data_IF_141546101162
#
_entry.id   IF_141546101162
#
_cell.length_a   1.000
_cell.length_b   1.000
_cell.length_c   1.000
_cell.angle_alpha   90.00
_cell.angle_beta   90.00
_cell.angle_gamma   90.00
#
_symmetry.space_group_name_H-M   'P 1'
#
loop_
_entity.id
_entity.type
_entity.pdbx_description
1 polymer ?
#
# COMPACT_ATOMS: atom_id res chain seq x y z
N UNK A 1 -14.15 -11.45 10.31
CA UNK A 1 -14.92 -10.87 9.32
C UNK A 1 -14.76 -10.58 7.65
N UNK A 2 -14.76 -11.20 6.94
CA UNK A 2 -14.06 -10.89 5.53
C UNK A 2 -14.70 -9.70 5.11
N UNK A 3 -14.12 -8.25 3.92
CA UNK A 3 -14.56 -7.91 3.29
C UNK A 3 -15.50 -8.62 2.06
N UNK A 4 -16.55 -7.93 1.34
CA UNK A 4 -17.17 -8.69 0.49
C UNK A 4 -16.04 -7.72 -0.55
N UNK A 5 -16.31 -8.78 -1.76
CA UNK A 5 -15.44 -8.63 -3.22
C UNK A 5 -15.51 -6.84 -3.81
N UNK A 6 -16.66 -6.02 -3.76
CA UNK A 6 -16.36 -5.24 -3.94
C UNK A 6 -15.43 -3.72 -3.07
N UNK A 7 -15.59 -4.53 -2.08
CA UNK A 7 -14.62 -3.59 -1.05
C UNK A 7 -13.80 -4.18 -0.57
N UNK A 8 -12.83 -5.08 -1.15
CA UNK A 8 -11.59 -5.90 -0.73
C UNK A 8 -10.76 -4.72 -1.71
N UNK A 9 -9.54 -4.67 -0.68
CA UNK A 9 -8.28 -3.73 -1.47
C UNK A 9 -7.99 -4.42 -2.46
N UNK A 10 -6.82 -3.94 -3.38
CA UNK A 10 -6.04 -4.50 -4.23
C UNK A 10 -4.89 -5.21 -3.57
N UNK A 11 -4.97 -6.50 -4.39
CA UNK A 11 -3.90 -7.48 -3.52
C UNK A 11 -2.44 -7.23 -3.45
N UNK A 12 -2.07 -6.41 -4.19
CA UNK A 12 -0.58 -6.18 -3.87
C UNK A 12 -0.10 -5.29 -3.20
N UNK A 13 -1.31 -3.96 -3.02
CA UNK A 13 -1.42 -3.05 -1.91
C UNK A 13 -1.37 -3.95 -0.52
N UNK A 14 -2.51 -4.91 -0.43
CA UNK A 14 -2.37 -5.81 0.50
C UNK A 14 -1.49 -6.56 0.97
N UNK A 15 -0.10 -7.06 -0.12
CA UNK A 15 0.93 -7.92 0.07
C UNK A 15 2.03 -6.83 0.58
N UNK A 16 1.89 -5.82 0.11
CA UNK A 16 3.01 -4.60 0.35
C UNK A 16 2.93 -4.21 2.37
N UNK A 17 1.36 -3.75 2.41
CA UNK A 17 1.04 -3.88 3.73
C UNK A 17 1.28 -4.74 5.06
N UNK A 18 1.04 -6.13 4.51
CA UNK A 18 1.48 -7.34 5.00
C UNK A 18 3.09 -6.97 6.13
N UNK A 19 4.05 -6.51 4.93
CA UNK A 19 4.87 -6.63 5.21
C UNK A 19 5.43 -4.97 5.98
N UNK A 20 4.53 -4.14 5.54
CA UNK A 20 5.27 -2.66 6.47
C UNK A 20 4.19 -2.78 7.70
N UNK A 21 3.10 -3.87 8.37
CA UNK A 21 3.19 -4.28 9.81
C UNK A 21 4.02 -4.73 10.33
N UNK A 22 4.90 -5.45 9.93
CA UNK A 22 6.40 -6.10 10.72
C UNK A 22 6.94 -5.15 11.13
N UNK A 23 7.05 -3.77 10.28
CA UNK A 23 8.49 -2.87 10.40
C UNK A 23 8.14 -1.78 10.85
N UNK A 24 6.44 -1.67 11.46
CA UNK A 24 6.27 -0.15 11.32
C UNK A 24 6.71 0.00 12.97
N UNK A 25 6.69 -1.07 14.02
CA UNK A 25 7.71 -0.51 15.51
C UNK A 25 8.72 -0.63 15.60
N UNK A 26 9.44 -0.98 14.66
CA UNK A 26 11.16 -0.80 14.03
C UNK A 26 11.06 1.01 13.87
N UNK A 27 10.35 1.14 13.04
CA UNK A 27 10.01 2.90 12.27
C UNK A 27 9.74 3.59 13.62
N UNK A 28 8.45 3.31 14.39
CA UNK A 28 8.52 4.21 15.32
C UNK A 28 9.42 4.29 16.65
N UNK A 29 9.62 3.39 16.63
CA UNK A 29 11.26 3.67 17.47
C UNK A 29 12.42 4.28 17.36
N UNK A 30 12.87 4.26 16.00
CA UNK A 30 13.47 5.12 15.54
C UNK A 30 12.99 6.95 15.37
N UNK A 31 11.83 7.17 15.66
CA UNK A 31 11.28 8.62 15.66
C UNK A 31 10.44 8.83 14.22
N UNK A 32 10.02 7.89 13.82
CA UNK A 32 9.01 8.11 12.77
C UNK A 32 7.70 7.82 12.81
N UNK A 33 6.45 8.81 12.48
CA UNK A 33 5.35 8.17 12.50
C UNK A 33 5.01 7.88 11.24
N UNK A 34 4.34 6.49 11.15
CA UNK A 34 3.62 6.12 9.46
C UNK A 34 1.90 5.67 9.89
N UNK A 35 1.20 6.26 8.82
CA UNK A 35 0.05 5.71 8.57
C UNK A 35 -0.19 5.41 7.26
N UNK A 36 -1.27 4.58 7.14
CA UNK A 36 -1.94 4.05 5.97
C UNK A 36 -3.26 4.50 5.63
N UNK A 37 -3.42 5.53 4.56
CA UNK A 37 -4.41 6.02 4.23
C UNK A 37 -5.48 5.35 2.94
N UNK A 38 -6.53 4.59 3.30
CA UNK A 38 -7.34 4.44 2.44
C UNK A 38 -8.70 5.00 2.23
N UNK A 39 -9.34 5.39 0.65
CA UNK A 39 -10.31 5.67 0.25
C UNK A 39 -11.41 4.64 0.08
N UNK A 40 -12.28 4.72 1.54
CA UNK A 40 -12.59 3.47 2.00
C UNK A 40 -13.35 4.23 3.55
N UNK A 41 -15.36 3.82 3.73
CA UNK A 41 -15.21 3.79 5.13
C UNK A 41 -14.16 3.32 5.96
N UNK A 42 -13.91 3.51 7.15
CA UNK A 42 -14.09 3.37 8.83
C UNK A 42 -14.17 1.82 8.85
N UNK A 43 -15.16 0.95 8.81
CA UNK A 43 -15.28 -0.11 8.86
C UNK A 43 -14.93 -1.19 8.15
N UNK A 44 -14.66 -0.81 6.81
CA UNK A 44 -13.72 -1.57 5.74
C UNK A 44 -12.12 -1.78 6.55
N UNK A 45 -11.53 -0.69 6.88
CA UNK A 45 -10.47 -0.64 7.01
C UNK A 45 -10.14 -1.18 8.39
N UNK A 46 -11.27 -0.98 9.44
CA UNK A 46 -11.57 -2.26 10.54
C UNK A 46 -11.35 -3.66 10.59
N UNK A 47 -12.17 -3.80 9.29
CA UNK A 47 -12.51 -5.20 9.25
C UNK A 47 -11.10 -5.72 8.84
N UNK A 48 -10.77 -5.19 7.42
CA UNK A 48 -9.39 -5.58 7.02
C UNK A 48 -8.06 -5.70 7.75
N UNK A 49 -8.09 -4.46 8.99
CA UNK A 49 -6.94 -5.14 9.30
C UNK A 49 -7.30 -5.78 10.33
N UNK A 50 -8.29 -6.12 10.82
CA UNK A 50 -8.20 -7.46 11.64
C UNK A 50 -8.48 -8.89 10.72
N UNK A 51 -9.13 -8.90 9.41
CA UNK A 51 -8.57 -10.10 8.80
C UNK A 51 -7.69 -10.41 8.63
N UNK A 52 -6.68 -9.31 8.28
CA UNK A 52 -4.97 -9.14 8.40
C UNK A 52 -4.43 -9.80 9.18
N UNK A 53 -4.66 -9.52 10.51
CA UNK A 53 -3.94 -9.52 11.63
C UNK A 53 -3.03 -8.05 11.64
N UNK A 54 -3.28 -6.94 11.34
CA UNK A 54 -2.40 -5.74 11.69
C UNK A 54 -2.30 -5.55 12.75
N UNK A 55 -1.16 -5.13 13.26
CA UNK A 55 -1.43 -4.70 15.13
C UNK A 55 -0.99 -3.26 15.19
N UNK A 56 0.27 -2.43 14.05
CA UNK A 56 1.14 -2.05 14.24
C UNK A 56 0.86 -0.68 12.99
N UNK A 57 0.18 -0.64 12.53
CA UNK A 57 -0.24 -0.05 11.10
C UNK A 57 -1.01 0.70 11.81
N UNK A 58 -1.18 2.18 12.06
CA UNK A 58 -2.06 3.39 11.92
C UNK A 58 -3.18 3.28 10.56
N UNK A 59 -4.16 2.96 10.65
CA UNK A 59 -5.33 2.91 9.47
C UNK A 59 -6.23 3.79 9.55
N UNK A 60 -5.85 5.08 8.86
CA UNK A 60 -7.01 6.20 8.70
C UNK A 60 -7.76 6.26 6.92
N UNK A 61 -9.39 6.65 6.84
CA UNK A 61 -9.90 6.49 6.42
C UNK A 61 -10.09 8.45 5.29
N UNK A 62 -10.00 8.54 4.66
CA UNK A 62 -9.65 9.48 3.35
C UNK A 62 -11.50 9.50 3.21
N UNK A 63 -12.68 8.72 3.21
CA UNK A 63 -13.68 8.34 2.63
C UNK A 63 -14.68 9.64 2.63
N UNK A 64 -14.45 10.70 3.62
CA UNK A 64 -15.09 11.95 3.64
C UNK A 64 -14.17 13.00 2.97
N UNK A 65 -12.66 13.31 2.43
CA UNK A 65 -12.32 14.14 2.44
C UNK A 65 -11.20 13.54 0.62
N UNK A 66 -10.48 14.79 0.25
CA UNK A 66 -9.90 14.98 -0.69
C UNK A 66 -8.63 14.61 -0.57
N UNK A 67 -8.17 13.82 0.31
CA UNK A 67 -6.50 13.91 0.98
C UNK A 67 -5.86 13.14 -0.23
N UNK A 68 -6.65 12.04 -0.62
CA UNK A 68 -5.68 10.96 -1.73
C UNK A 68 -5.81 11.81 -3.39
N UNK A 69 -7.07 12.46 -3.66
CA UNK A 69 -7.24 13.45 -4.93
C UNK A 69 -5.80 14.24 -4.69
N UNK A 70 -5.65 15.30 -3.67
CA UNK A 70 -4.94 16.46 -3.55
C UNK A 70 -3.32 16.01 -3.16
N UNK A 71 -3.14 14.86 -3.22
CA UNK A 71 -1.80 13.90 -3.17
C UNK A 71 -1.51 13.10 -4.12
N UNK A 72 -2.34 13.42 -5.42
CA UNK A 72 -2.30 12.60 -6.24
C UNK A 72 -1.96 11.27 -6.58
N UNK A 73 -2.85 10.58 -5.17
CA UNK A 73 -2.69 8.62 -5.27
C UNK A 73 -4.62 8.32 -5.22
N UNK A 74 -5.50 9.50 -6.06
CA UNK A 74 -6.65 9.41 -6.65
C UNK A 74 -6.37 9.89 -8.20
N UNK A 75 -7.15 9.39 -9.57
CA UNK A 75 -7.18 9.65 -10.86
C UNK A 75 -8.32 10.37 -10.82
N UNK A 76 -8.48 10.85 -11.97
CA UNK A 76 -9.73 11.94 -12.54
C UNK A 76 -10.97 10.57 -12.17
N UNK A 77 -10.93 9.81 -12.97
CA UNK A 77 -11.79 8.50 -12.70
C UNK A 77 -12.29 8.17 -11.06
N UNK A 78 -11.40 8.30 -10.79
CA UNK A 78 -11.62 8.00 -9.07
C UNK A 78 -10.69 6.57 -8.81
N UNK A 79 -10.21 6.33 -9.99
CA UNK A 79 -9.33 5.11 -9.33
C UNK A 79 -8.13 4.92 -8.16
N UNK A 80 -7.75 4.53 -7.55
CA UNK A 80 -7.16 4.53 -6.46
C UNK A 80 -5.20 4.02 -6.93
N UNK A 81 -4.59 5.08 -6.83
CA UNK A 81 -3.17 4.74 -6.99
C UNK A 81 -2.81 4.57 -5.56
N UNK A 82 -1.33 3.71 -5.55
CA UNK A 82 -0.51 3.30 -4.61
C UNK A 82 0.62 4.03 -4.50
N UNK A 83 0.64 4.94 -2.85
CA UNK A 83 1.35 5.70 -3.72
C UNK A 83 2.14 6.11 -1.85
N UNK A 84 3.66 6.35 -1.77
CA UNK A 84 4.38 6.73 -0.45
C UNK A 84 4.65 8.22 -0.72
N UNK A 85 4.03 8.79 0.71
CA UNK A 85 4.64 10.07 0.70
C UNK A 85 4.81 10.48 2.39
N UNK A 86 6.20 11.54 1.96
CA UNK A 86 7.22 11.94 2.79
C UNK A 86 6.48 13.01 3.77
N UNK A 87 6.18 13.29 4.50
CA UNK A 87 5.86 14.89 5.40
C UNK A 87 6.89 15.23 6.27
N UNK A 88 7.43 16.55 6.40
CA UNK A 88 8.05 17.20 7.14
C UNK A 88 7.04 17.87 8.50
N UNK A 89 7.30 17.57 9.58
CA UNK A 89 6.66 18.49 10.38
C UNK A 89 8.27 19.38 11.76
N UNK A 90 7.67 20.54 11.66
CA UNK A 90 8.13 22.08 12.00
C UNK A 90 7.72 22.57 12.84
N UNK A 91 8.14 23.57 13.78
CA UNK A 91 7.18 24.43 14.38
C UNK A 91 6.69 25.46 13.72
N UNK A 92 6.65 25.38 12.18
CA UNK A 92 6.03 26.09 11.49
C UNK A 92 5.32 25.78 10.77
N UNK A 93 5.02 24.20 11.10
CA UNK A 93 3.76 23.79 10.26
C UNK A 93 3.76 21.96 9.78
N UNK A 94 3.63 21.01 8.88
CA UNK A 94 3.51 20.20 8.11
C UNK A 94 4.13 20.78 6.72
N UNK A 95 4.73 20.08 5.99
CA UNK A 95 5.15 20.26 4.85
C UNK A 95 5.39 18.91 3.91
N UNK A 96 4.98 18.57 2.81
CA UNK A 96 4.97 17.61 1.77
C UNK A 96 6.55 17.66 1.32
N UNK A 97 7.29 16.42 1.49
CA UNK A 97 8.76 16.75 1.49
C UNK A 97 8.83 15.86 0.16
N UNK A 98 8.03 14.42 0.26
CA UNK A 98 8.83 13.67 -1.15
C UNK A 98 7.45 12.57 -1.49
N UNK A 99 7.26 12.24 -2.60
CA UNK A 99 6.60 11.02 -2.82
C UNK A 99 7.13 10.26 -3.98
N UNK A 100 6.44 8.80 -3.57
CA UNK A 100 7.07 7.82 -4.81
C UNK A 100 6.32 8.32 -6.07
N UNK A 101 7.06 8.41 -7.26
CA UNK A 101 6.76 8.93 -8.82
C UNK A 101 6.60 7.93 -9.64
N UNK A 102 7.73 6.90 -9.62
CA UNK A 102 7.25 5.68 -10.27
C UNK A 102 6.06 5.11 -11.22
N UNK A 103 4.80 5.38 -10.75
CA UNK A 103 3.55 4.84 -10.80
C UNK A 103 3.24 6.15 -11.71
N UNK A 104 3.68 7.36 -12.18
CA UNK A 104 3.41 7.99 -12.99
C UNK A 104 4.57 7.88 -14.29
N UNK A 105 5.25 6.84 -14.31
CA UNK A 105 6.43 6.87 -15.29
C UNK A 105 5.89 5.65 -16.35
N UNK A 106 6.27 5.22 -17.81
CA UNK A 106 5.98 4.67 -18.09
C UNK A 106 6.91 3.30 -18.06
N UNK A 107 6.65 1.91 -17.88
CA UNK A 107 7.19 0.79 -17.35
C UNK A 107 7.60 0.17 -19.05
N UNK A 108 8.81 -0.12 -19.01
CA UNK A 108 9.88 -0.83 -19.51
C UNK A 108 9.17 -1.99 -20.17
N UNK A 109 9.03 -2.28 -21.57
CA UNK A 109 8.39 -3.70 -21.89
C UNK A 109 8.85 -4.91 -21.31
N UNK A 110 7.38 -5.32 -20.88
CA UNK A 110 7.97 -7.09 -20.00
C UNK A 110 8.57 -6.50 -18.83
N UNK A 111 8.53 -5.24 -18.19
CA UNK A 111 8.47 -5.21 -16.50
C UNK A 111 7.24 -4.82 -15.89
N UNK A 112 6.89 -5.18 -14.39
CA UNK A 112 5.61 -4.64 -13.81
C UNK A 112 6.02 -2.82 -13.27
N UNK A 113 5.10 -2.67 -12.70
CA UNK A 113 4.94 -1.29 -12.28
C UNK A 113 5.99 -1.37 -10.95
N UNK A 114 6.58 -0.17 -10.84
CA UNK A 114 7.74 0.21 -10.04
C UNK A 114 7.58 0.77 -8.78
N UNK A 115 6.26 1.72 -8.49
CA UNK A 115 5.79 2.82 -7.75
C UNK A 115 6.56 2.80 -6.22
N UNK A 116 6.30 1.32 -5.58
CA UNK A 116 7.04 1.03 -4.63
C UNK A 116 7.79 -0.53 -4.39
N UNK A 117 8.57 -0.90 -5.74
CA UNK A 117 9.09 -1.73 -5.73
C UNK A 117 10.47 -2.14 -4.53
N UNK A 118 10.97 -0.73 -4.52
CA UNK A 118 12.37 -0.49 -3.43
C UNK A 118 11.78 -0.86 -1.94
N UNK A 119 9.75 -1.45 -1.78
CA UNK A 119 10.01 -1.27 -0.38
C UNK A 119 9.08 -2.61 -0.07
N UNK A 120 8.98 -3.43 -1.28
CA UNK A 120 8.24 -4.99 -1.64
C UNK A 120 9.93 -5.86 -0.99
N UNK A 121 9.87 -6.18 0.55
CA UNK A 121 10.68 -7.47 0.47
C UNK A 121 10.26 -8.58 -0.16
N UNK A 122 9.11 -8.93 -0.21
CA UNK A 122 8.45 -9.98 -0.75
C UNK A 122 9.16 -9.78 -2.46
N UNK A 123 9.27 -9.22 -3.43
CA UNK A 123 9.46 -8.89 -4.52
C UNK A 123 11.37 -9.35 -4.84
N UNK A 124 11.81 -8.36 -3.57
CA UNK A 124 13.14 -8.05 -3.56
C UNK A 124 13.65 -9.82 -3.08
N UNK A 125 13.66 -10.71 -2.73
CA UNK A 125 13.86 -11.56 -1.93
C UNK A 125 13.53 -12.94 -3.58
N UNK A 126 12.64 -12.69 -4.29
CA UNK A 126 12.48 -13.47 -5.53
C UNK A 126 14.01 -13.15 -6.26
N UNK A 127 13.99 -11.90 -6.29
CA UNK A 127 15.01 -11.16 -7.63
C UNK A 127 16.38 -11.74 -7.56
N UNK A 128 16.78 -11.97 -5.97
CA UNK A 128 17.94 -12.83 -5.46
C UNK A 128 17.72 -14.43 -5.79
N UNK A 129 17.26 -15.25 -6.60
CA UNK A 129 16.88 -15.80 -6.93
C UNK A 129 17.42 -16.14 -8.45
N UNK A 130 18.05 -17.35 -8.66
CA UNK A 130 18.56 -17.34 -10.11
C UNK A 130 17.24 -17.62 -11.09
N UNK A 131 16.12 -18.41 -10.59
CA UNK A 131 15.05 -17.92 -11.74
C UNK A 131 13.96 -16.74 -11.69
N UNK A 132 14.50 -15.93 -10.58
CA UNK A 132 13.71 -14.54 -10.53
C UNK A 132 12.56 -14.65 -10.48
N UNK A 133 11.75 -13.28 -10.53
CA UNK A 133 10.41 -13.04 -10.23
C UNK A 133 9.75 -13.93 -11.12
N UNK A 134 8.83 -15.21 -10.54
CA UNK A 134 7.93 -16.11 -11.46
C UNK A 134 6.67 -15.16 -12.07
N UNK A 135 5.69 -16.58 -12.73
CA UNK A 135 4.64 -15.15 -13.32
C UNK A 135 3.47 -15.35 -12.63
N UNK A 136 3.20 -14.48 -11.93
CA UNK A 136 2.60 -14.79 -10.49
C UNK A 136 2.04 -13.65 -10.12
N UNK A 137 0.62 -13.01 -9.58
CA UNK A 137 0.36 -11.71 -9.47
C UNK A 137 -0.06 -12.11 -7.43
N UNK A 138 -0.41 -11.13 -6.88
CA UNK A 138 -0.45 -10.98 -5.14
C UNK A 138 -1.71 -11.38 -4.84
N UNK A 139 -2.35 -12.45 -4.53
CA UNK A 139 -3.52 -12.62 -3.95
C UNK A 139 -3.54 -12.16 -2.31
N UNK A 140 -5.09 -12.08 -2.15
CA UNK A 140 -5.76 -11.95 -0.94
C UNK A 140 -6.00 -12.95 -0.47
N UNK A 141 -5.94 -14.46 -1.33
CA UNK A 141 -6.24 -15.99 -0.44
C UNK A 141 -5.13 -16.69 -1.95
N UNK A 142 -5.00 -17.91 -0.90
CA UNK A 142 -3.54 -18.72 -1.51
C UNK A 142 -4.49 -19.96 -1.69
N UNK A 143 -5.49 -20.29 -1.30
CA UNK A 143 -5.24 -22.06 -0.85
C UNK A 143 -7.08 -22.53 -1.41
N UNK A 144 -7.99 -21.12 -1.99
CA UNK A 144 -8.89 -21.75 -2.87
C UNK A 144 -8.67 -21.01 -4.26
N UNK A 145 -9.26 -21.90 -5.56
CA UNK A 145 -9.09 -21.89 -6.61
C UNK A 145 -9.38 -20.43 -7.00
N UNK A 146 -8.82 -19.23 -6.75
CA UNK A 146 -9.28 -17.94 -7.13
C UNK A 146 -9.08 -17.47 -8.76
N UNK A 147 -10.29 -17.22 -9.10
CA UNK A 147 -10.79 -17.02 -10.56
C UNK A 147 -9.88 -17.59 -12.12
N UNK A 148 -10.75 -18.31 -12.61
CA UNK A 148 -11.01 -18.96 -13.68
C UNK A 148 -11.27 -17.23 -14.32
#
# INVERSE_FOLDING_TARGET
AKLARPDQPCPSCTALLDQFDGAVGHLQAAGFNFAVVGKTGLENLVTLGRDRGWRNMRLVSSAANSFKRDYNAEAADGSQIPLLSVFHRDPDGIRHFWSSELDFAPTEPGQDPRGLGTCETLWNLMDFTPEGRPNWNEQLQYGEACCH
#
